data_IF_714987361507
#
_entry.id   IF_714987361507
#
_cell.length_a   1.000
_cell.length_b   1.000
_cell.length_c   1.000
_cell.angle_alpha   90.00
_cell.angle_beta   90.00
_cell.angle_gamma   90.00
#
_symmetry.space_group_name_H-M   'P 1'
#
loop_
_entity.id
_entity.type
_entity.pdbx_description
1 polymer ?
#
# COMPACT_ATOMS: atom_id res chain seq x y z
N UNK A 1 -7.37 43.92 57.60
CA UNK A 1 -6.37 43.31 58.69
C UNK A 1 -5.10 43.55 57.68
N UNK A 2 -4.27 44.12 58.54
CA UNK A 2 -2.32 44.31 57.75
C UNK A 2 -1.93 43.25 57.41
N UNK A 3 -1.52 43.61 55.99
CA UNK A 3 0.38 43.61 55.78
C UNK A 3 1.14 42.64 56.36
N UNK A 4 2.00 42.21 55.37
CA UNK A 4 3.42 41.66 55.42
C UNK A 4 3.90 40.69 55.65
N UNK A 5 5.07 40.39 54.80
CA UNK A 5 6.32 39.59 55.13
C UNK A 5 6.26 38.17 54.44
N UNK A 6 7.23 38.03 52.77
CA UNK A 6 8.43 38.47 53.22
C UNK A 6 9.35 36.65 53.53
N UNK A 7 10.08 36.44 52.75
CA UNK A 7 10.86 36.73 51.54
C UNK A 7 11.99 35.27 51.53
N UNK A 8 13.12 36.05 50.63
CA UNK A 8 14.32 34.94 50.42
C UNK A 8 14.55 33.65 49.42
N UNK A 9 15.63 33.96 48.74
CA UNK A 9 15.70 33.13 47.69
C UNK A 9 16.77 31.74 47.79
N UNK A 10 17.19 31.27 47.29
CA UNK A 10 18.44 30.45 47.05
C UNK A 10 18.65 29.09 47.70
N UNK A 11 19.24 28.49 46.62
CA UNK A 11 20.20 27.76 46.29
C UNK A 11 20.11 25.94 46.71
N UNK A 12 20.35 24.78 46.06
CA UNK A 12 21.49 24.11 45.98
C UNK A 12 21.46 23.01 47.26
N UNK A 13 20.88 21.64 46.88
CA UNK A 13 21.00 20.56 47.10
C UNK A 13 21.15 19.10 46.74
N UNK A 14 22.00 18.61 46.36
CA UNK A 14 22.34 17.66 45.23
C UNK A 14 22.36 16.45 46.32
N UNK A 15 22.09 15.42 46.73
CA UNK A 15 22.25 14.11 46.81
C UNK A 15 21.01 13.29 47.49
N UNK A 16 21.22 12.16 46.88
CA UNK A 16 21.52 10.48 47.18
C UNK A 16 21.43 10.10 48.44
N UNK A 17 20.77 8.80 48.95
CA UNK A 17 20.78 7.54 48.59
C UNK A 17 20.27 6.86 49.11
N UNK A 18 19.15 5.41 48.75
CA UNK A 18 19.42 3.98 49.03
C UNK A 18 19.02 3.35 48.26
N UNK A 19 19.30 2.12 47.61
CA UNK A 19 19.33 0.83 46.97
C UNK A 19 18.32 -0.05 47.90
N UNK A 20 17.44 -1.43 47.77
CA UNK A 20 17.76 -2.29 46.52
C UNK A 20 16.70 -3.07 45.88
N UNK A 21 15.97 -2.79 44.62
CA UNK A 21 15.26 -3.40 44.16
C UNK A 21 14.69 -2.86 42.44
N UNK A 22 14.57 -3.68 41.50
CA UNK A 22 13.94 -3.85 40.61
C UNK A 22 13.77 -3.05 39.19
N UNK A 23 15.05 -3.76 38.28
CA UNK A 23 14.71 -3.75 36.77
C UNK A 23 14.21 -2.05 36.03
N UNK A 24 15.12 -1.66 35.43
CA UNK A 24 15.10 -1.56 33.99
C UNK A 24 13.97 -1.18 33.27
N UNK A 25 14.00 0.00 32.53
CA UNK A 25 13.19 0.70 31.28
C UNK A 25 12.96 -0.13 30.50
N UNK A 26 11.47 -0.11 29.91
CA UNK A 26 11.20 -0.57 28.58
C UNK A 26 11.85 -0.01 27.90
N UNK A 27 12.86 -0.04 27.05
CA UNK A 27 12.97 -0.15 25.67
C UNK A 27 12.73 -1.08 24.84
N UNK A 28 11.64 -0.49 23.99
CA UNK A 28 11.64 -1.51 22.46
C UNK A 28 10.24 -2.00 22.37
N UNK A 29 9.62 -1.87 21.16
CA UNK A 29 8.34 -2.43 20.36
C UNK A 29 7.34 -2.06 20.95
N UNK A 30 6.36 -1.44 19.88
CA UNK A 30 5.59 -1.41 18.82
C UNK A 30 5.04 -0.19 17.81
N UNK A 31 6.22 -0.72 16.80
CA UNK A 31 5.73 -0.69 15.55
C UNK A 31 6.22 -1.96 14.83
N UNK A 32 5.38 -2.70 15.25
CA UNK A 32 5.09 -3.87 14.43
C UNK A 32 4.63 -3.43 12.92
N UNK A 33 5.41 -2.99 11.95
CA UNK A 33 4.98 -2.90 11.08
C UNK A 33 3.78 -3.90 10.76
N UNK A 34 2.68 -3.46 10.84
CA UNK A 34 1.19 -4.87 10.27
C UNK A 34 2.50 -4.57 8.51
N UNK A 35 3.15 -6.02 8.37
CA UNK A 35 3.38 -6.31 6.83
C UNK A 35 1.48 -6.48 6.88
N UNK A 36 0.47 -5.46 6.38
CA UNK A 36 -0.23 -5.57 5.26
C UNK A 36 -0.07 -6.26 4.38
N UNK A 37 -0.75 -7.61 4.74
CA UNK A 37 -0.93 -9.03 3.64
C UNK A 37 -1.50 -8.25 3.28
N UNK A 38 -0.62 -7.65 1.82
CA UNK A 38 -1.34 -6.67 1.22
C UNK A 38 -2.63 -7.65 0.22
N UNK A 39 -3.47 -7.50 0.67
CA UNK A 39 -4.85 -8.17 -0.04
C UNK A 39 -4.87 -7.75 -1.73
N UNK A 40 -4.45 -9.20 -2.31
CA UNK A 40 -4.48 -8.73 -3.86
C UNK A 40 -5.84 -7.94 -4.52
N UNK A 41 -5.71 -6.84 -4.51
CA UNK A 41 -6.69 -6.09 -4.70
C UNK A 41 -6.91 -5.75 -6.53
N UNK A 42 -8.00 -6.10 -6.63
CA UNK A 42 -8.34 -6.11 -8.07
C UNK A 42 -8.81 -4.45 -8.28
N UNK A 43 -7.78 -3.92 -9.26
CA UNK A 43 -7.39 -2.31 -9.35
C UNK A 43 -9.08 -1.86 -10.48
N UNK A 44 -9.87 -0.85 -10.24
CA UNK A 44 -10.44 -0.38 -11.30
C UNK A 44 -9.26 0.15 -12.20
N UNK A 45 -9.15 0.72 -13.34
CA UNK A 45 -7.38 1.03 -14.05
C UNK A 45 -8.25 1.31 -15.68
N UNK A 46 -7.75 2.47 -15.99
CA UNK A 46 -8.11 3.05 -17.66
C UNK A 46 -7.20 2.56 -18.44
N UNK A 47 -7.19 2.05 -19.83
CA UNK A 47 -5.97 1.47 -20.75
C UNK A 47 -4.91 2.44 -20.33
N UNK A 48 -5.05 3.51 -20.74
CA UNK A 48 -3.37 4.46 -20.44
C UNK A 48 -2.92 3.93 -19.11
N UNK A 49 -3.64 3.69 -18.40
CA UNK A 49 -3.17 3.74 -16.64
C UNK A 49 -1.69 2.56 -16.97
N UNK A 50 -2.42 1.53 -17.20
CA UNK A 50 -2.05 0.49 -18.10
C UNK A 50 -0.97 0.44 -18.69
N UNK A 51 -0.91 1.15 -19.96
CA UNK A 51 0.14 1.50 -20.96
C UNK A 51 1.23 2.20 -20.10
N UNK A 52 0.61 3.13 -19.23
CA UNK A 52 1.92 4.23 -18.61
C UNK A 52 2.65 3.10 -17.25
N UNK A 53 2.22 1.67 -17.55
CA UNK A 53 2.55 1.30 -15.77
C UNK A 53 4.59 1.06 -15.95
N UNK A 54 4.79 0.99 -14.87
CA UNK A 54 6.09 1.17 -14.53
C UNK A 54 6.38 -0.51 -13.86
N UNK A 55 7.87 -1.27 -14.44
CA UNK A 55 7.98 -2.69 -13.57
C UNK A 55 8.93 -2.62 -13.17
N UNK A 56 9.23 -3.28 -11.82
CA UNK A 56 10.28 -3.11 -11.01
C UNK A 56 10.28 -4.43 -10.02
N UNK A 57 11.03 -5.30 -10.03
CA UNK A 57 11.66 -6.15 -8.86
C UNK A 57 10.26 -7.09 -9.14
N UNK A 58 9.88 -7.70 -10.42
CA UNK A 58 8.94 -8.16 -10.67
C UNK A 58 7.45 -7.89 -10.59
N UNK A 59 7.22 -6.43 -9.71
CA UNK A 59 5.90 -6.31 -9.93
C UNK A 59 5.54 -5.08 -10.75
N UNK A 60 4.34 -4.87 -10.94
CA UNK A 60 3.75 -3.95 -11.66
C UNK A 60 3.47 -2.50 -10.95
N UNK A 61 3.41 -1.10 -11.31
CA UNK A 61 2.60 -0.23 -10.34
C UNK A 61 2.24 1.01 -11.72
N UNK A 62 1.34 1.29 -11.10
CA UNK A 62 0.81 2.97 -11.28
C UNK A 62 0.29 3.84 -10.33
N UNK A 63 1.03 4.63 -10.71
CA UNK A 63 1.36 5.67 -9.56
C UNK A 63 1.45 5.62 -8.26
N UNK A 64 2.76 4.67 -8.38
CA UNK A 64 3.37 4.11 -7.03
C UNK A 64 2.49 3.10 -6.47
N UNK A 65 1.31 2.96 -6.81
CA UNK A 65 0.60 1.51 -6.12
C UNK A 65 0.97 0.45 -7.08
N UNK A 66 1.66 -0.28 -6.28
CA UNK A 66 2.10 -2.02 -7.11
C UNK A 66 0.41 -2.64 -7.11
N UNK A 67 0.19 -3.11 -8.51
CA UNK A 67 -0.95 -3.60 -9.27
C UNK A 67 -0.44 -5.52 -9.36
N UNK A 68 -1.03 -6.32 -9.08
CA UNK A 68 -1.37 -7.78 -9.68
C UNK A 68 -2.74 -8.04 -10.42
N UNK A 69 -3.73 -7.39 -10.63
CA UNK A 69 -4.82 -7.67 -10.70
C UNK A 69 -5.68 -6.49 -10.91
N UNK A 70 -6.11 -6.01 -12.18
CA UNK A 70 -6.80 -5.23 -12.48
C UNK A 70 -8.41 -5.44 -13.22
N UNK A 71 -8.66 -4.07 -13.55
CA UNK A 71 -10.53 -4.00 -14.17
C UNK A 71 -10.64 -3.16 -14.66
N UNK A 72 -10.93 -3.46 -16.16
CA UNK A 72 -11.22 -2.37 -17.22
C UNK A 72 -12.44 -2.18 -17.91
N UNK A 73 -12.99 -1.46 -18.45
CA UNK A 73 -14.22 -1.19 -19.51
C UNK A 73 -13.91 -0.52 -20.86
N UNK A 74 -14.06 -1.37 -21.45
CA UNK A 74 -13.85 -0.36 -22.79
C UNK A 74 -15.04 -1.27 -24.27
N UNK A 75 -14.56 -0.99 -25.46
CA UNK A 75 -15.24 -1.22 -26.45
C UNK A 75 -14.52 -2.26 -27.31
N UNK A 76 -15.59 -3.60 -27.46
CA UNK A 76 -14.35 -4.43 -28.14
C UNK A 76 -14.56 -3.85 -29.69
N UNK A 77 -13.61 -3.94 -30.39
CA UNK A 77 -13.00 -3.22 -31.46
C UNK A 77 -12.62 -4.66 -32.18
N UNK A 78 -12.42 -5.96 -32.26
CA UNK A 78 -12.10 -6.92 -33.04
C UNK A 78 -12.05 -8.05 -31.93
N UNK A 79 -12.23 -9.49 -32.69
CA UNK A 79 -12.54 -10.66 -31.68
C UNK A 79 -11.60 -11.45 -32.95
N UNK A 80 -10.60 -12.26 -32.42
CA UNK A 80 -10.40 -13.22 -33.19
C UNK A 80 -10.19 -14.60 -32.12
N UNK A 81 -10.87 -15.76 -32.94
CA UNK A 81 -11.15 -16.92 -32.07
C UNK A 81 -10.07 -18.11 -32.48
N UNK A 82 -9.25 -18.54 -31.35
CA UNK A 82 -8.65 -19.49 -31.68
C UNK A 82 -9.62 -20.79 -31.23
N UNK A 83 -8.80 -21.83 -31.07
CA UNK A 83 -8.83 -22.95 -30.78
C UNK A 83 -9.30 -23.08 -28.81
N UNK A 84 -8.13 -23.02 -28.54
CA UNK A 84 -8.50 -22.33 -26.62
C UNK A 84 -8.31 -20.77 -26.39
N UNK A 85 -8.70 -20.21 -27.31
CA UNK A 85 -8.45 -18.94 -26.70
C UNK A 85 -9.57 -17.98 -27.33
N UNK A 86 -9.39 -16.72 -26.75
CA UNK A 86 -10.09 -15.83 -27.49
C UNK A 86 -8.85 -14.76 -27.37
N UNK A 87 -8.34 -13.61 -28.56
CA UNK A 87 -7.96 -12.71 -28.63
C UNK A 87 -8.49 -11.71 -28.47
N UNK A 88 -9.03 -10.48 -28.12
CA UNK A 88 -9.47 -9.66 -28.10
C UNK A 88 -8.77 -7.92 -27.99
N UNK A 89 -9.06 -7.15 -29.26
CA UNK A 89 -8.98 -5.52 -28.82
C UNK A 89 -9.87 -4.98 -28.17
N UNK A 90 -9.93 -4.21 -26.86
CA UNK A 90 -10.71 -3.68 -26.40
C UNK A 90 -9.68 -1.66 -26.08
N UNK A 91 -11.31 -1.09 -26.69
CA UNK A 91 -10.67 0.67 -26.63
C UNK A 91 -11.53 1.12 -25.43
N UNK A 92 -11.26 2.06 -24.26
CA UNK A 92 -11.67 2.30 -23.30
C UNK A 92 -11.96 4.00 -23.74
N UNK A 93 -11.01 4.38 -24.82
CA UNK A 93 -11.05 5.95 -25.53
C UNK A 93 -10.00 6.78 -24.54
N UNK A 94 -9.16 6.27 -23.80
CA UNK A 94 -8.26 6.84 -22.40
C UNK A 94 -6.59 6.71 -23.49
N UNK A 95 -6.49 5.94 -24.36
CA UNK A 95 -4.96 5.68 -25.36
C UNK A 95 -5.92 4.76 -26.35
N UNK A 96 -4.27 4.09 -26.83
CA UNK A 96 -4.70 3.78 -27.93
C UNK A 96 -5.12 2.13 -27.19
N UNK A 97 -5.86 1.55 -28.30
CA UNK A 97 -6.81 -0.01 -27.83
C UNK A 97 -5.87 -0.65 -27.40
N UNK A 98 -5.74 -1.88 -26.65
CA UNK A 98 -4.88 -2.97 -26.07
C UNK A 98 -5.76 -4.55 -25.93
N UNK A 99 -4.60 -5.34 -26.70
CA UNK A 99 -4.57 -6.38 -26.52
C UNK A 99 -5.34 -7.37 -25.35
N UNK A 100 -6.10 -8.39 -25.12
CA UNK A 100 -6.68 -8.73 -24.64
C UNK A 100 -6.81 -10.17 -24.78
N UNK A 101 -6.31 -11.56 -24.07
CA UNK A 101 -6.00 -13.07 -24.64
C UNK A 101 -7.33 -13.37 -23.29
N UNK A 102 -8.18 -14.05 -23.32
CA UNK A 102 -8.86 -15.17 -22.66
C UNK A 102 -8.82 -16.48 -23.67
N UNK A 103 -7.54 -17.27 -22.23
CA UNK A 103 -8.18 -18.61 -22.44
C UNK A 103 -9.38 -19.24 -22.28
N UNK A 104 -9.70 -20.27 -23.01
CA UNK A 104 -10.99 -20.98 -22.61
C UNK A 104 -10.98 -22.49 -22.13
N UNK A 105 -11.92 -22.41 -21.15
CA UNK A 105 -11.37 -24.02 -20.56
C UNK A 105 -12.31 -24.74 -21.63
N UNK A 106 -11.86 -25.74 -22.22
CA UNK A 106 -12.35 -26.64 -23.21
C UNK A 106 -13.06 -27.92 -21.70
N UNK A 107 -13.88 -27.69 -21.33
CA UNK A 107 -14.46 -28.75 -20.29
C UNK A 107 -15.37 -30.08 -21.72
N UNK A 108 -14.23 -30.88 -21.93
CA UNK A 108 -14.38 -32.57 -22.55
C UNK A 108 -15.95 -33.03 -21.81
N UNK A 109 -16.70 -32.58 -21.99
CA UNK A 109 -17.51 -33.73 -21.76
C UNK A 109 -17.59 -35.41 -22.26
#
# INVERSE_FOLDING_TARGET
>A
MWNNQGGFSNYDQAGGFDSPGGFSSPQQSSQQSRARTRTQNIVPVTVAMVHQCQHADEKFFIDGIEIAQVTIVGLVRSVQQGSNRMDYTIDDLTGPPMDVRQFVDIDVS
#
